data_IF_546869898713
#
_entry.id   IF_546869898713
#
_cell.length_a   1.000
_cell.length_b   1.000
_cell.length_c   1.000
_cell.angle_alpha   90.00
_cell.angle_beta   90.00
_cell.angle_gamma   90.00
#
_symmetry.space_group_name_H-M   'P 1'
#
loop_
_entity.id
_entity.type
_entity.pdbx_description
1 polymer ?
#
# COMPACT_ATOMS: atom_id res chain seq x y z
N UNK A 1 0.51 -30.71 5.25
CA UNK A 1 0.30 -30.01 4.01
C UNK A 1 1.46 -29.56 3.73
N UNK A 2 0.83 -28.87 2.77
CA UNK A 2 2.30 -28.36 1.30
C UNK A 2 2.54 -27.38 2.17
N UNK A 3 4.11 -27.36 1.69
CA UNK A 3 4.62 -25.73 2.21
C UNK A 3 5.07 -24.67 2.03
N UNK A 4 4.77 -23.58 1.66
CA UNK A 4 5.19 -22.44 1.49
C UNK A 4 6.46 -21.35 2.09
N UNK A 5 7.62 -21.62 1.44
CA UNK A 5 8.38 -20.16 2.07
C UNK A 5 7.88 -18.69 1.61
N UNK A 6 7.48 -18.20 2.18
CA UNK A 6 7.34 -16.60 1.70
C UNK A 6 8.65 -15.87 2.49
N UNK A 7 9.44 -15.36 1.39
CA UNK A 7 10.49 -14.30 1.82
C UNK A 7 10.05 -12.89 1.87
N UNK A 8 9.89 -12.20 2.71
CA UNK A 8 9.52 -10.68 3.15
C UNK A 8 10.71 -10.20 3.90
N UNK A 9 10.95 -8.68 3.39
CA UNK A 9 11.47 -7.57 4.31
C UNK A 9 11.04 -6.94 5.95
N UNK A 10 9.44 -6.76 5.29
CA UNK A 10 8.39 -6.30 6.25
C UNK A 10 7.36 -7.46 6.88
N UNK A 11 7.74 -7.46 8.08
CA UNK A 11 7.25 -8.57 8.92
C UNK A 11 6.75 -7.30 10.11
N UNK A 12 5.39 -7.76 11.07
CA UNK A 12 5.33 -7.39 12.41
C UNK A 12 6.15 -7.20 13.62
N UNK A 13 6.90 -6.71 13.93
CA UNK A 13 5.93 -5.58 14.46
C UNK A 13 6.28 -4.02 13.46
N UNK A 14 6.44 -4.45 12.85
CA UNK A 14 6.68 -3.71 11.27
C UNK A 14 5.24 -3.16 10.46
N UNK A 15 4.25 -1.78 10.93
CA UNK A 15 3.57 -1.30 10.10
C UNK A 15 3.50 -1.32 8.79
N UNK A 16 2.72 -0.68 8.41
CA UNK A 16 1.90 -0.33 6.94
C UNK A 16 1.57 -1.54 6.06
N UNK A 17 0.93 -0.58 4.91
CA UNK A 17 0.02 -1.47 3.69
C UNK A 17 0.92 -2.63 3.30
N UNK A 18 2.19 -2.60 3.45
CA UNK A 18 3.34 -3.68 2.38
C UNK A 18 3.20 -5.09 3.24
N UNK A 19 2.65 -4.92 4.98
CA UNK A 19 3.07 -5.99 6.11
C UNK A 19 1.85 -6.98 5.93
N UNK A 20 0.45 -5.81 6.15
CA UNK A 20 -0.66 -6.31 6.24
C UNK A 20 -1.49 -7.69 5.21
N UNK A 21 -0.69 -7.54 3.60
CA UNK A 21 -1.03 -8.53 2.46
C UNK A 21 -0.53 -9.67 3.15
N UNK A 22 0.83 -9.94 3.45
CA UNK A 22 1.81 -11.76 3.86
C UNK A 22 0.66 -11.54 5.19
N UNK A 23 0.75 -10.96 6.01
CA UNK A 23 0.25 -11.49 7.33
C UNK A 23 -1.41 -12.09 7.40
N UNK A 24 -2.43 -11.30 6.60
CA UNK A 24 -3.31 -12.14 6.41
C UNK A 24 -3.30 -13.71 5.22
N UNK A 25 -2.59 -13.25 4.47
CA UNK A 25 -2.35 -14.60 3.73
C UNK A 25 -1.52 -15.24 4.33
N UNK A 26 -0.76 -15.36 5.29
CA UNK A 26 -0.32 -16.58 6.06
C UNK A 26 -0.69 -16.94 7.43
N UNK A 27 -1.88 -15.93 7.76
CA UNK A 27 -3.05 -16.53 8.76
C UNK A 27 -4.05 -17.38 7.90
N UNK A 28 -4.94 -16.96 6.69
CA UNK A 28 -5.43 -17.73 6.29
C UNK A 28 -4.83 -19.31 5.38
N UNK A 29 -4.10 -18.97 5.31
CA UNK A 29 -3.23 -20.22 4.30
C UNK A 29 -3.54 -21.65 5.16
N UNK A 30 -3.21 -21.93 6.36
CA UNK A 30 -3.45 -22.76 6.68
C UNK A 30 -5.01 -23.61 6.43
N UNK A 31 -6.06 -22.83 6.51
CA UNK A 31 -7.45 -23.02 6.26
C UNK A 31 -7.48 -23.49 4.61
N UNK A 32 -6.06 -23.39 3.89
CA UNK A 32 -6.49 -24.01 2.45
C UNK A 32 -5.77 -24.82 2.34
N UNK A 33 -4.88 -25.70 3.41
CA UNK A 33 -4.00 -26.78 3.16
C UNK A 33 -2.33 -26.73 3.19
N UNK A 34 -2.13 -25.45 3.44
CA UNK A 34 -0.72 -24.97 3.32
C UNK A 34 -0.23 -23.51 4.44
N UNK A 35 1.03 -24.39 4.73
CA UNK A 35 2.24 -24.25 6.10
C UNK A 35 2.92 -23.33 5.18
N UNK A 36 2.63 -21.84 5.87
CA UNK A 36 2.97 -20.58 5.34
C UNK A 36 4.71 -21.22 6.81
N UNK A 37 5.82 -20.42 5.71
CA UNK A 37 6.94 -20.43 6.50
C UNK A 37 7.77 -19.04 5.86
N UNK A 38 7.77 -18.20 7.18
CA UNK A 38 8.14 -16.85 6.62
C UNK A 38 9.62 -16.67 7.29
N UNK A 39 10.30 -16.26 5.90
CA UNK A 39 11.50 -15.75 6.38
C UNK A 39 12.34 -14.08 5.97
N UNK A 40 12.56 -13.62 7.48
CA UNK A 40 12.26 -11.62 7.04
C UNK A 40 13.74 -11.90 7.84
N UNK A 41 14.18 -10.44 7.57
CA UNK A 41 15.60 -9.90 8.73
C UNK A 41 15.14 -10.35 9.83
N UNK A 42 16.16 -10.23 10.84
CA UNK A 42 15.99 -9.69 12.22
C UNK A 42 15.60 -8.12 12.87
N UNK A 43 17.09 -7.57 12.14
CA UNK A 43 16.73 -5.96 12.27
C UNK A 43 16.77 -5.16 10.73
N UNK A 44 15.59 -5.07 10.69
CA UNK A 44 15.20 -4.35 9.56
C UNK A 44 15.20 -3.35 9.59
N UNK A 45 15.37 -1.85 8.73
CA UNK A 45 15.07 -0.68 8.69
C UNK A 45 13.12 -0.15 9.05
N UNK A 46 12.89 0.14 10.02
CA UNK A 46 11.34 0.32 10.08
C UNK A 46 11.15 1.67 10.16
N UNK A 47 10.19 1.41 9.01
CA UNK A 47 9.39 2.55 8.54
C UNK A 47 8.57 3.29 9.55
N UNK A 48 7.78 2.49 10.31
CA UNK A 48 6.08 2.39 10.78
C UNK A 48 6.63 1.02 12.18
N UNK A 49 5.70 1.75 13.07
CA UNK A 49 5.86 0.52 14.27
C UNK A 49 4.38 0.18 14.91
N UNK A 50 4.10 -0.82 14.42
CA UNK A 50 2.72 -1.69 14.60
C UNK A 50 2.21 -2.82 15.21
N UNK A 51 2.23 -2.91 16.64
CA UNK A 51 2.44 -3.52 17.24
C UNK A 51 0.62 -4.44 17.18
N UNK A 52 -0.37 -4.21 17.01
CA UNK A 52 -1.71 -4.87 16.60
C UNK A 52 -1.77 -6.03 15.41
N UNK A 53 -0.35 -5.47 14.53
CA UNK A 53 -0.26 -6.69 13.46
C UNK A 53 0.11 -7.96 13.84
N UNK A 54 0.40 -8.23 15.37
CA UNK A 54 0.91 -9.45 15.96
C UNK A 54 -0.13 -10.10 16.29
N UNK A 55 -1.65 -9.59 16.42
CA UNK A 55 -2.73 -10.37 16.74
C UNK A 55 -3.19 -11.23 15.38
N UNK A 56 -2.63 -11.07 14.20
CA UNK A 56 -3.24 -11.84 13.02
C UNK A 56 -1.84 -13.05 13.01
N UNK A 57 -0.72 -12.69 14.05
CA UNK A 57 0.15 -13.32 13.40
C UNK A 57 0.30 -15.08 14.16
N UNK A 58 0.08 -15.97 14.01
CA UNK A 58 -0.62 -17.03 14.56
C UNK A 58 1.03 -17.43 15.19
N UNK A 59 0.65 -18.05 16.41
CA UNK A 59 2.04 -18.23 17.63
C UNK A 59 2.50 -19.71 17.16
N UNK A 60 2.03 -20.41 16.24
CA UNK A 60 2.28 -21.81 15.95
C UNK A 60 3.31 -21.54 14.52
N UNK A 61 3.22 -20.08 14.23
CA UNK A 61 3.61 -19.87 12.52
C UNK A 61 5.18 -20.11 12.44
N UNK A 62 5.61 -20.39 11.89
CA UNK A 62 7.29 -20.45 11.70
C UNK A 62 8.08 -19.55 11.21
N UNK A 63 8.77 -18.68 11.82
CA UNK A 63 9.40 -17.51 11.27
C UNK A 63 11.05 -17.84 11.65
N UNK A 64 11.67 -17.62 10.22
CA UNK A 64 12.95 -17.49 10.34
C UNK A 64 13.53 -16.05 10.33
N UNK A 65 14.13 -15.99 11.12
CA UNK A 65 15.16 -14.39 11.43
C UNK A 65 16.41 -14.41 11.08
N UNK A 66 17.13 -13.66 10.39
CA UNK A 66 18.45 -13.15 9.80
C UNK A 66 18.78 -11.68 9.63
N UNK A 67 20.31 -11.36 10.34
CA UNK A 67 20.39 -10.31 10.79
C UNK A 67 20.93 -10.40 9.33
N UNK A 68 20.30 -8.53 8.53
CA UNK A 68 21.02 -7.95 7.91
C UNK A 68 21.77 -6.77 7.57
N UNK A 69 22.80 -6.69 7.24
CA UNK A 69 23.37 -5.18 6.87
C UNK A 69 22.58 -4.26 6.15
N UNK A 70 22.29 -3.40 6.78
CA UNK A 70 21.71 -1.98 6.19
C UNK A 70 22.70 -1.35 5.92
N UNK A 71 22.99 -0.77 5.02
CA UNK A 71 23.81 0.30 4.32
C UNK A 71 23.76 1.59 4.99
N UNK A 72 22.17 1.83 5.07
CA UNK A 72 22.09 3.22 5.92
C UNK A 72 22.85 3.09 7.74
N UNK A 73 22.75 2.08 7.98
CA UNK A 73 23.17 2.07 9.53
C UNK A 73 24.67 2.56 9.78
N UNK A 74 25.60 2.00 8.39
CA UNK A 74 26.88 1.95 8.42
C UNK A 74 27.21 2.99 8.15
N UNK A 75 26.39 4.57 7.01
CA UNK A 75 26.68 5.65 6.57
C UNK A 75 26.40 6.33 7.99
N UNK A 76 25.17 5.95 9.02
CA UNK A 76 24.98 6.60 10.03
C UNK A 76 25.95 6.60 10.89
N UNK A 77 27.17 5.59 11.42
CA UNK A 77 28.07 5.15 11.98
C UNK A 77 28.97 6.07 11.70
N UNK A 78 29.38 5.91 10.53
CA UNK A 78 30.46 7.12 9.82
C UNK A 78 30.57 8.20 9.59
N UNK A 79 28.57 8.81 9.78
CA UNK A 79 29.22 10.57 9.72
C UNK A 79 28.23 10.96 10.99
N UNK A 80 28.35 10.54 12.02
CA UNK A 80 28.23 10.57 13.46
C UNK A 80 26.75 11.38 13.75
N UNK A 81 26.41 11.24 15.13
CA UNK A 81 25.69 11.83 15.64
C UNK A 81 24.31 12.95 14.80
N UNK A 82 24.77 13.76 14.09
CA UNK A 82 24.86 14.58 13.60
C UNK A 82 23.76 15.07 12.02
N UNK A 83 24.09 14.11 11.33
CA UNK A 83 23.74 13.40 10.09
C UNK A 83 22.19 12.63 10.77
N UNK A 84 21.93 12.37 11.53
CA UNK A 84 20.95 11.52 12.03
C UNK A 84 19.19 12.05 12.25
N UNK A 85 19.57 13.47 12.03
CA UNK A 85 18.32 14.13 12.03
C UNK A 85 17.70 14.94 11.08
N UNK A 86 18.20 15.15 9.91
CA UNK A 86 18.07 15.53 8.44
C UNK A 86 17.59 14.04 8.03
N UNK A 87 18.01 12.79 7.83
CA UNK A 87 18.00 11.53 7.61
C UNK A 87 16.66 11.17 7.96
N UNK A 88 16.21 11.58 9.28
CA UNK A 88 14.81 10.63 9.98
C UNK A 88 13.60 11.82 9.69
N UNK A 89 13.88 13.02 9.34
CA UNK A 89 13.04 13.97 8.16
C UNK A 89 12.83 13.34 7.10
N UNK A 90 14.05 12.95 6.57
CA UNK A 90 13.63 12.39 4.89
C UNK A 90 13.36 11.28 4.74
N UNK A 91 13.58 10.03 5.77
CA UNK A 91 12.82 9.03 5.93
C UNK A 91 11.32 9.02 6.31
N UNK A 92 10.94 9.77 7.44
CA UNK A 92 9.43 10.17 8.21
C UNK A 92 8.51 10.63 7.07
N UNK A 93 9.12 11.05 6.12
CA UNK A 93 8.32 11.57 5.07
C UNK A 93 7.55 10.54 3.85
N UNK A 94 8.61 9.34 4.05
CA UNK A 94 8.59 8.71 2.97
C UNK A 94 7.85 7.39 3.68
N UNK A 95 7.67 7.06 4.79
CA UNK A 95 7.40 5.98 5.55
C UNK A 95 6.16 5.48 5.42
N UNK A 96 4.63 6.78 5.07
CA UNK A 96 3.50 6.85 5.40
C UNK A 96 3.16 6.08 4.12
N UNK A 97 3.95 6.21 2.73
CA UNK A 97 3.28 5.45 1.77
C UNK A 97 3.94 4.55 1.09
N UNK A 98 4.10 3.25 1.76
CA UNK A 98 4.50 2.20 1.84
C UNK A 98 6.34 2.42 0.63
N UNK A 99 6.80 1.85 1.88
CA UNK A 99 8.11 1.22 0.81
C UNK A 99 9.07 2.24 0.40
N UNK A 100 8.98 3.47 -0.05
CA UNK A 100 9.71 4.38 -0.69
C UNK A 100 10.12 5.84 0.02
N UNK A 101 11.77 5.85 -0.08
CA UNK A 101 12.21 6.94 0.79
C UNK A 101 12.08 7.68 -0.46
N UNK A 102 11.45 8.96 -0.85
CA UNK A 102 11.60 9.77 -1.89
C UNK A 102 12.66 11.17 -1.28
N UNK A 103 13.32 11.62 -1.14
CA UNK A 103 13.95 12.89 -0.68
C UNK A 103 13.27 13.83 -1.49
N UNK A 104 12.16 14.66 -0.91
CA UNK A 104 11.12 15.65 -1.60
C UNK A 104 11.30 16.79 -1.06
N UNK A 105 12.37 17.10 -0.51
CA UNK A 105 12.86 18.89 -0.04
C UNK A 105 12.97 19.37 -0.93
N UNK A 106 12.63 20.54 -1.01
CA UNK A 106 12.64 21.82 -2.15
C UNK A 106 13.97 22.77 -1.61
N UNK A 107 14.81 22.22 -1.06
CA UNK A 107 15.75 23.11 -0.29
C UNK A 107 17.21 22.21 -1.22
N UNK A 108 18.12 23.16 -1.32
CA UNK A 108 19.12 22.94 -1.90
C UNK A 108 20.44 21.93 -1.60
N UNK A 109 19.94 20.54 -1.76
CA UNK A 109 21.17 19.11 -0.82
C UNK A 109 22.47 19.54 -1.38
N UNK A 110 23.30 19.24 0.01
CA UNK A 110 24.65 19.93 -0.01
C UNK A 110 25.20 18.41 -0.88
N UNK A 111 26.37 18.56 -1.17
CA UNK A 111 27.04 18.08 -1.89
C UNK A 111 27.48 16.43 -1.17
N UNK A 112 27.51 16.72 0.21
CA UNK A 112 27.21 15.01 0.41
C UNK A 112 25.63 14.16 0.67
N UNK A 113 24.80 15.20 0.35
CA UNK A 113 23.53 14.36 0.30
C UNK A 113 23.23 13.82 -0.70
N UNK A 114 23.68 14.47 -2.40
CA UNK A 114 23.83 14.25 -3.92
C UNK A 114 24.61 12.98 -3.41
N UNK A 115 25.79 13.38 -3.17
CA UNK A 115 26.75 11.75 -3.18
C UNK A 115 26.28 10.53 -2.82
N UNK A 116 25.37 11.24 -1.46
CA UNK A 116 24.77 9.49 -0.47
C UNK A 116 23.59 8.84 -1.37
N UNK A 117 22.66 10.02 -2.26
CA UNK A 117 21.51 9.45 -2.88
C UNK A 117 22.41 9.05 -4.18
N UNK A 118 23.74 9.47 -4.95
CA UNK A 118 24.40 8.76 -5.92
C UNK A 118 24.56 7.40 -5.59
N UNK A 119 25.02 7.06 -4.63
CA UNK A 119 25.75 5.79 -4.23
C UNK A 119 24.91 4.90 -4.05
N UNK A 120 23.24 5.59 -3.58
CA UNK A 120 22.02 4.66 -3.52
C UNK A 120 21.79 4.23 -4.17
N UNK A 121 21.26 5.05 -5.42
CA UNK A 121 20.67 4.74 -6.64
C UNK A 121 21.38 4.19 -7.65
N UNK A 122 23.16 4.21 -7.89
CA UNK A 122 24.15 3.36 -8.52
C UNK A 122 24.73 1.90 -8.29
N UNK A 123 25.31 2.45 -6.71
CA UNK A 123 25.97 0.94 -5.87
C UNK A 123 24.97 0.11 -5.80
N UNK A 124 24.18 0.56 -4.93
CA UNK A 124 22.95 -0.32 -4.44
C UNK A 124 21.51 -0.50 -5.33
N UNK A 125 21.81 -1.16 -6.20
CA UNK A 125 20.88 -2.57 -7.19
C UNK A 125 20.35 -3.84 -7.11
N UNK A 126 19.10 -3.86 -7.03
CA UNK A 126 17.98 -2.74 -7.45
C UNK A 126 17.92 -1.89 -6.03
N UNK A 127 18.07 -2.09 -4.87
CA UNK A 127 18.13 -1.14 -3.81
C UNK A 127 19.12 -1.63 -2.49
N UNK A 128 18.67 -0.86 -1.14
CA UNK A 128 19.72 -1.32 -0.96
C UNK A 128 19.72 -2.18 0.42
N UNK A 129 19.01 -3.44 -0.03
CA UNK A 129 18.41 -4.91 0.79
C UNK A 129 19.75 -5.88 -0.26
N UNK A 130 19.70 -5.24 -1.36
CA UNK A 130 20.95 -5.91 -2.47
C UNK A 130 21.77 -6.95 -1.07
N UNK A 131 22.38 -6.11 -0.27
CA UNK A 131 23.37 -7.10 0.57
C UNK A 131 23.15 -8.18 0.80
N UNK A 132 21.57 -8.13 0.97
CA UNK A 132 21.17 -9.59 1.98
C UNK A 132 20.82 -10.58 1.34
N UNK A 133 20.91 -10.50 0.04
CA UNK A 133 20.99 -11.43 -1.26
C UNK A 133 21.92 -12.76 -0.70
N UNK A 134 23.25 -12.47 -1.17
CA UNK A 134 23.88 -13.52 -0.46
C UNK A 134 24.11 -14.51 0.60
N UNK A 135 23.78 -13.80 1.61
CA UNK A 135 23.74 -14.29 3.08
C UNK A 135 22.64 -15.07 3.23
N UNK A 136 21.58 -14.70 3.03
CA UNK A 136 20.20 -15.47 2.64
C UNK A 136 19.93 -16.77 2.02
N UNK A 137 20.87 -16.79 0.72
CA UNK A 137 20.65 -17.47 -0.22
C UNK A 137 21.82 -18.34 0.15
N UNK A 138 22.98 -18.65 0.94
CA UNK A 138 23.60 -19.32 1.60
C UNK A 138 22.97 -20.06 2.42
N UNK A 139 22.18 -19.09 3.62
CA UNK A 139 21.57 -20.06 4.78
C UNK A 139 20.56 -20.74 4.22
N UNK A 140 19.48 -20.31 3.19
CA UNK A 140 18.16 -20.85 3.11
C UNK A 140 18.52 -21.91 1.93
N UNK A 141 19.80 -22.24 1.29
CA UNK A 141 19.93 -23.62 0.95
C UNK A 141 20.47 -24.35 1.51
N UNK A 142 20.67 -24.32 2.93
CA UNK A 142 21.12 -25.11 3.90
C UNK A 142 20.15 -25.32 4.26
N UNK A 143 18.98 -24.38 5.25
CA UNK A 143 17.94 -24.44 5.93
C UNK A 143 16.97 -25.54 5.08
N UNK A 144 16.62 -25.01 3.72
CA UNK A 144 15.31 -25.79 3.04
C UNK A 144 15.96 -27.64 2.77
N UNK A 145 17.33 -27.43 2.66
CA UNK A 145 18.06 -29.44 2.60
C UNK A 145 16.86 -30.22 3.77
N UNK A 146 17.07 -29.25 5.05
CA UNK A 146 16.30 -30.17 6.24
C UNK A 146 15.08 -29.70 6.36
N UNK A 147 14.52 -28.68 5.88
CA UNK A 147 13.11 -28.04 5.98
C UNK A 147 12.09 -27.88 4.85
N UNK A 148 12.47 -28.70 3.81
CA UNK A 148 11.76 -28.77 2.58
C UNK A 148 10.26 -27.94 2.69
N UNK A 149 10.35 -27.08 1.48
CA UNK A 149 9.03 -26.53 0.84
C UNK A 149 8.25 -26.76 -0.82
N UNK A 150 7.76 -26.75 -0.99
CA UNK A 150 7.06 -27.33 -1.90
C UNK A 150 7.01 -25.85 -3.19
N UNK A 151 6.95 -24.57 -2.40
CA UNK A 151 6.85 -23.37 -3.54
C UNK A 151 7.38 -22.41 -2.63
N UNK A 152 8.29 -21.68 -3.06
CA UNK A 152 8.69 -20.19 -2.82
C UNK A 152 8.31 -19.03 -3.13
N UNK A 153 7.51 -17.82 -2.55
CA UNK A 153 7.32 -16.84 -2.92
C UNK A 153 7.78 -16.16 -2.18
N UNK A 154 8.40 -14.45 -3.17
CA UNK A 154 9.13 -13.71 -2.98
C UNK A 154 7.91 -12.23 -2.78
N UNK A 155 7.79 -11.11 -1.80
CA UNK A 155 7.24 -9.93 -1.97
C UNK A 155 8.27 -9.08 -2.55
N UNK A 156 8.12 -8.18 -3.30
CA UNK A 156 8.64 -6.52 -3.20
C UNK A 156 7.59 -5.58 -3.59
N UNK A 157 8.27 -4.37 -3.06
CA UNK A 157 9.69 -4.08 -2.91
C UNK A 157 9.55 -4.61 -1.00
N UNK A 158 11.16 -4.51 -1.08
CA UNK A 158 12.16 -4.28 -1.46
C UNK A 158 12.48 -5.38 -3.03
N UNK A 159 12.78 -4.51 -4.27
CA UNK A 159 12.88 -5.30 -4.83
C UNK A 159 14.05 -6.68 -4.93
N UNK A 160 15.08 -6.64 -4.32
CA UNK A 160 16.06 -7.41 -3.65
C UNK A 160 15.07 -8.69 -3.12
N UNK A 161 14.80 -8.29 -2.54
CA UNK A 161 13.50 -10.55 -2.73
C UNK A 161 13.49 -11.08 -3.77
N UNK A 162 13.11 -10.78 -4.23
CA UNK A 162 13.04 -11.55 -5.89
C UNK A 162 14.22 -12.17 -6.25
N UNK A 163 15.76 -11.46 -6.41
CA UNK A 163 16.98 -11.58 -6.65
C UNK A 163 16.78 -13.00 -5.65
N UNK A 164 16.84 -12.91 -4.36
CA UNK A 164 17.08 -14.35 -3.51
C UNK A 164 16.33 -15.64 -3.99
N UNK A 165 14.89 -15.21 -4.25
CA UNK A 165 14.26 -16.22 -4.99
C UNK A 165 14.49 -16.63 -6.47
N UNK A 166 15.12 -15.87 -7.06
CA UNK A 166 15.82 -16.34 -8.44
C UNK A 166 16.61 -17.54 -8.32
N UNK A 167 17.58 -16.94 -7.09
CA UNK A 167 18.74 -17.57 -7.26
C UNK A 167 18.54 -19.16 -6.65
N UNK A 168 17.60 -18.97 -5.87
CA UNK A 168 17.17 -20.46 -5.31
C UNK A 168 16.26 -21.39 -5.70
N UNK A 169 15.33 -20.67 -6.74
CA UNK A 169 14.75 -21.63 -8.01
C UNK A 169 15.65 -22.06 -9.01
N UNK A 170 16.87 -21.19 -9.21
CA UNK A 170 17.89 -21.81 -10.27
C UNK A 170 18.90 -22.89 -9.24
N UNK A 171 18.73 -23.09 -8.35
CA UNK A 171 19.72 -23.79 -7.69
C UNK A 171 19.44 -24.71 -7.16
N UNK A 172 17.85 -24.77 -6.84
CA UNK A 172 17.01 -25.94 -6.24
C UNK A 172 15.84 -26.61 -6.88
N UNK A 173 15.60 -26.06 -8.06
CA UNK A 173 14.35 -26.29 -8.79
C UNK A 173 13.00 -26.10 -7.99
N UNK A 174 12.87 -25.57 -6.94
CA UNK A 174 11.56 -25.39 -6.40
C UNK A 174 10.84 -24.03 -7.02
N UNK A 175 9.65 -24.74 -6.95
CA UNK A 175 8.50 -23.88 -7.67
C UNK A 175 8.77 -21.91 -7.14
N UNK A 176 8.22 -20.57 -7.79
CA UNK A 176 8.79 -19.79 -7.43
C UNK A 176 7.39 -18.96 -7.80
N UNK A 177 7.31 -17.84 -7.07
CA UNK A 177 6.65 -16.86 -7.38
C UNK A 177 6.65 -15.64 -6.57
N UNK A 178 6.72 -14.68 -7.90
CA UNK A 178 7.27 -13.47 -7.80
C UNK A 178 6.15 -12.50 -7.44
N UNK A 179 5.66 -11.94 -6.09
CA UNK A 179 4.78 -11.23 -5.99
C UNK A 179 5.18 -9.55 -6.20
N UNK A 180 4.81 -9.29 -7.47
CA UNK A 180 5.02 -7.81 -7.37
C UNK A 180 3.91 -6.90 -6.71
N UNK A 181 4.16 -6.16 -6.19
CA UNK A 181 2.81 -4.87 -5.71
C UNK A 181 2.95 -3.76 -6.37
N UNK A 182 4.13 -3.73 -6.98
CA UNK A 182 4.84 -2.76 -7.93
C UNK A 182 5.16 -2.63 -9.06
N UNK A 183 5.30 -2.14 -10.15
CA UNK A 183 6.25 -2.48 -11.11
C UNK A 183 7.01 -1.95 -10.76
N UNK A 184 8.46 -2.74 -10.72
CA UNK A 184 10.00 -2.24 -10.49
C UNK A 184 10.71 -1.16 -11.09
N UNK A 185 10.30 -0.74 -12.32
CA UNK A 185 10.93 0.13 -12.90
C UNK A 185 9.94 1.17 -13.76
N UNK A 186 9.04 0.60 -13.52
CA UNK A 186 7.47 1.88 -13.25
C UNK A 186 7.17 2.93 -12.34
N UNK A 187 7.91 2.86 -11.24
CA UNK A 187 7.83 3.32 -9.78
C UNK A 187 8.04 4.63 -10.09
N UNK A 188 7.21 5.82 -9.44
CA UNK A 188 7.26 7.58 -9.71
C UNK A 188 8.58 7.95 -9.33
N UNK A 189 8.93 7.40 -7.89
CA UNK A 189 10.58 7.57 -7.55
C UNK A 189 11.34 7.40 -8.13
N UNK A 190 11.59 7.19 -9.15
CA UNK A 190 12.83 6.53 -9.86
C UNK A 190 13.29 7.78 -10.40
N UNK A 191 12.31 8.53 -11.18
CA UNK A 191 12.55 9.94 -11.47
C UNK A 191 13.28 10.82 -10.61
N UNK A 192 13.12 10.88 -9.77
CA UNK A 192 13.58 11.48 -8.68
C UNK A 192 15.05 11.12 -8.10
N UNK A 193 15.59 10.00 -8.72
CA UNK A 193 16.93 9.63 -8.41
C UNK A 193 17.57 10.04 -9.41
N UNK A 194 18.90 10.10 -8.95
CA UNK A 194 20.23 10.46 -10.06
C UNK A 194 20.57 8.77 -10.75
N UNK A 195 19.65 8.44 -11.26
CA UNK A 195 20.16 6.78 -11.82
C UNK A 195 20.97 7.07 -13.21
N UNK A 196 22.09 6.58 -13.14
CA UNK A 196 23.03 6.65 -14.26
C UNK A 196 22.05 5.35 -15.68
N UNK A 197 22.62 5.87 -16.99
CA UNK A 197 21.92 4.92 -17.80
C UNK A 197 22.19 3.80 -17.79
N UNK A 198 23.76 3.04 -16.97
CA UNK A 198 23.90 1.52 -17.23
C UNK A 198 23.04 0.90 -15.39
N UNK A 199 22.68 1.88 -14.68
CA UNK A 199 21.84 1.40 -13.64
C UNK A 199 20.61 1.27 -13.91
N UNK A 200 19.83 2.48 -14.69
CA UNK A 200 18.87 2.37 -15.46
C UNK A 200 18.56 0.99 -16.43
N UNK A 201 19.43 0.80 -17.09
CA UNK A 201 19.34 -0.62 -17.98
C UNK A 201 19.34 -1.77 -17.05
N UNK A 202 20.45 -1.56 -16.29
CA UNK A 202 21.12 -3.00 -15.09
C UNK A 202 19.01 -3.05 -14.12
N UNK A 203 18.40 -1.96 -13.64
CA UNK A 203 17.17 -2.37 -13.34
C UNK A 203 15.97 -2.91 -14.45
N UNK A 204 16.28 -2.44 -15.73
CA UNK A 204 15.02 -3.15 -16.55
C UNK A 204 15.65 -4.77 -16.52
N UNK A 205 16.92 -4.65 -17.50
CA UNK A 205 17.12 -6.76 -17.11
C UNK A 205 17.20 -7.23 -15.93
N UNK A 206 17.15 -6.61 -15.04
CA UNK A 206 16.72 -7.37 -13.66
C UNK A 206 15.08 -7.86 -13.70
N UNK A 207 14.55 -6.72 -13.82
CA UNK A 207 12.99 -6.99 -14.12
C UNK A 207 12.73 -7.65 -14.72
N UNK A 208 12.86 -7.89 -15.94
CA UNK A 208 12.72 -8.52 -17.11
C UNK A 208 13.31 -9.98 -16.75
N UNK A 209 14.41 -10.20 -15.98
CA UNK A 209 14.41 -11.72 -15.81
C UNK A 209 14.15 -12.35 -14.84
N UNK A 210 13.56 -11.73 -13.57
CA UNK A 210 12.87 -11.99 -12.97
C UNK A 210 11.35 -12.26 -13.45
N UNK A 211 10.59 -11.54 -14.19
CA UNK A 211 9.61 -11.78 -14.49
C UNK A 211 9.52 -13.33 -15.45
N UNK A 212 10.64 -13.22 -16.19
CA UNK A 212 10.72 -14.72 -17.17
C UNK A 212 11.29 -15.79 -16.24
N UNK A 213 11.86 -15.77 -15.19
CA UNK A 213 11.93 -17.32 -14.78
C UNK A 213 11.58 -17.49 -13.33
N UNK A 214 10.61 -16.78 -12.74
CA UNK A 214 10.00 -17.17 -11.77
C UNK A 214 8.50 -17.74 -12.74
N UNK A 215 8.75 -18.88 -11.87
CA UNK A 215 7.43 -20.02 -12.29
C UNK A 215 6.10 -19.15 -12.95
N UNK A 216 5.47 -17.92 -11.56
CA UNK A 216 4.40 -16.88 -12.02
C UNK A 216 4.69 -15.91 -11.46
N UNK A 217 3.79 -14.83 -11.77
CA UNK A 217 4.32 -13.25 -11.62
C UNK A 217 3.19 -12.84 -11.19
N UNK A 218 2.93 -12.71 -10.00
CA UNK A 218 1.82 -12.60 -9.09
C UNK A 218 1.98 -10.95 -8.96
N UNK A 219 0.52 -10.32 -9.52
CA UNK A 219 0.53 -8.85 -9.54
C UNK A 219 -1.02 -8.21 -8.86
N UNK A 220 -1.06 -6.74 -8.27
CA UNK A 220 -1.99 -6.29 -7.44
C UNK A 220 -2.97 -5.36 -8.59
N UNK A 221 -2.43 -5.18 -9.53
CA UNK A 221 -4.05 -4.53 -10.40
C UNK A 221 -3.96 -4.67 -11.72
N UNK A 222 -4.83 -4.52 -12.78
CA UNK A 222 -5.27 -5.06 -13.95
C UNK A 222 -3.98 -4.37 -14.78
N UNK A 223 -3.12 -3.67 -14.35
CA UNK A 223 -2.39 -2.42 -15.41
C UNK A 223 -0.79 -3.01 -15.01
N UNK A 224 -0.87 -3.51 -13.97
CA UNK A 224 0.64 -3.91 -13.46
C UNK A 224 0.36 -5.36 -13.87
N UNK A 225 -0.66 -6.21 -13.92
CA UNK A 225 -0.85 -7.42 -14.56
C UNK A 225 -0.68 -7.05 -16.37
N UNK A 226 -1.20 -6.44 -16.62
CA UNK A 226 -1.17 -6.34 -18.43
C UNK A 226 0.86 -5.67 -18.65
N UNK A 227 1.13 -4.82 -17.81
CA UNK A 227 2.58 -4.57 -18.20
C UNK A 227 3.27 -5.97 -18.00
N UNK A 228 3.16 -6.81 -16.83
CA UNK A 228 4.03 -8.16 -16.86
C UNK A 228 3.61 -8.90 -18.17
N UNK A 229 2.76 -8.95 -18.68
CA UNK A 229 2.16 -10.07 -19.55
C UNK A 229 2.87 -9.17 -20.86
N UNK A 230 3.22 -8.22 -21.20
CA UNK A 230 4.35 -7.67 -21.50
C UNK A 230 5.92 -8.54 -21.90
N UNK A 231 6.08 -8.64 -20.57
CA UNK A 231 7.57 -9.17 -20.31
C UNK A 231 7.57 -10.68 -20.08
N UNK A 232 6.92 -11.50 -20.12
CA UNK A 232 7.00 -12.92 -20.03
C UNK A 232 5.73 -13.96 -20.56
N UNK A 233 6.25 -15.15 -21.15
CA UNK A 233 5.18 -15.65 -21.30
C UNK A 233 4.61 -16.80 -20.18
N UNK A 234 4.94 -16.78 -19.06
CA UNK A 234 4.97 -17.53 -17.71
C UNK A 234 3.26 -16.83 -16.91
N UNK A 235 2.62 -17.79 -16.29
CA UNK A 235 1.38 -17.09 -15.55
C UNK A 235 1.64 -15.50 -14.89
N UNK A 236 0.65 -14.82 -15.08
CA UNK A 236 0.96 -13.37 -14.56
C UNK A 236 -0.81 -13.28 -14.14
N UNK A 237 -1.65 -14.04 -12.92
CA UNK A 237 -2.55 -14.20 -12.16
C UNK A 237 -2.49 -12.61 -11.25
N UNK A 238 -3.79 -11.92 -11.21
CA UNK A 238 -4.09 -10.45 -10.23
C UNK A 238 -4.84 -11.13 -8.81
N UNK A 239 -4.26 -10.86 -8.22
CA UNK A 239 -4.77 -10.93 -6.82
C UNK A 239 -4.42 -9.83 -6.22
N UNK A 240 -5.73 -8.58 -6.10
CA UNK A 240 -5.27 -7.44 -5.22
C UNK A 240 -4.91 -7.81 -3.65
N UNK A 241 -4.86 -6.24 -3.23
CA UNK A 241 -5.01 -6.18 -1.67
C UNK A 241 -6.77 -6.44 -1.66
N UNK A 242 -6.90 -6.62 -0.45
CA UNK A 242 -8.36 -7.04 0.71
C UNK A 242 -8.34 -6.23 1.65
N UNK A 243 -9.79 -6.39 2.03
CA UNK A 243 -9.77 -6.00 3.75
C UNK A 243 -10.03 -7.55 4.05
N UNK A 244 -9.93 -7.38 5.95
CA UNK A 244 -10.15 -8.80 6.58
C UNK A 244 -11.74 -8.79 7.27
N UNK A 245 -12.83 -9.68 6.88
CA UNK A 245 -13.90 -9.04 7.38
C UNK A 245 -14.17 -8.84 9.14
N UNK A 246 -12.93 -9.61 9.67
CA UNK A 246 -13.25 -9.36 10.99
C UNK A 246 -12.82 -8.05 11.70
N UNK A 247 -12.18 -7.60 10.91
CA UNK A 247 -11.79 -6.05 10.83
C UNK A 247 -13.60 -5.05 11.37
N UNK A 248 -14.37 -5.39 10.31
CA UNK A 248 -15.40 -5.00 10.48
C UNK A 248 -17.07 -6.05 10.76
N UNK A 249 -16.53 -7.18 12.08
CA UNK A 249 -17.65 -7.62 12.49
C UNK A 249 -17.80 -6.45 13.56
N UNK A 250 -19.10 -7.03 14.00
CA UNK A 250 -19.82 -6.05 15.50
C UNK A 250 -20.69 -5.18 15.21
N UNK A 251 -21.37 -3.92 15.55
CA UNK A 251 -22.46 -3.25 15.28
C UNK A 251 -21.60 -1.70 14.69
N UNK A 252 -22.70 -1.57 13.75
CA UNK A 252 -22.46 0.07 13.15
C UNK A 252 -22.58 1.41 14.00
N UNK A 253 -21.59 1.80 14.02
CA UNK A 253 -22.07 2.67 14.72
C UNK A 253 -23.31 3.71 14.64
N UNK A 254 -24.00 4.08 15.63
CA UNK A 254 -25.43 4.99 15.48
C UNK A 254 -25.18 6.26 14.57
N UNK A 255 -25.72 6.89 13.77
CA UNK A 255 -25.73 8.15 12.95
C UNK A 255 -26.03 9.34 14.27
N UNK A 256 -24.81 10.09 13.98
CA UNK A 256 -24.61 11.16 14.72
C UNK A 256 -25.46 12.74 14.64
N UNK A 257 -26.28 12.28 13.30
CA UNK A 257 -27.17 13.60 12.76
C UNK A 257 -26.39 14.47 11.90
N UNK A 258 -24.98 14.16 11.87
CA UNK A 258 -24.73 15.24 10.85
C UNK A 258 -23.96 14.23 9.71
N UNK A 259 -23.74 14.99 8.70
CA UNK A 259 -23.07 14.71 7.05
C UNK A 259 -21.87 14.39 7.66
N UNK A 260 -21.30 13.19 7.38
CA UNK A 260 -20.24 12.95 8.00
C UNK A 260 -19.12 12.45 6.25
N UNK A 261 -18.07 13.83 6.12
CA UNK A 261 -17.21 13.42 4.76
C UNK A 261 -15.86 12.95 5.71
N UNK A 262 -15.43 11.69 5.43
CA UNK A 262 -14.55 10.97 6.26
C UNK A 262 -13.53 10.54 5.62
N UNK A 263 -11.94 11.34 5.87
CA UNK A 263 -10.95 10.11 5.44
C UNK A 263 -10.04 9.80 6.52
N UNK A 264 -9.65 8.95 6.16
CA UNK A 264 -8.65 7.73 7.23
C UNK A 264 -6.95 7.79 6.82
N UNK A 265 -6.20 7.38 7.71
CA UNK A 265 -4.94 7.96 7.16
C UNK A 265 -4.39 8.86 6.68
N UNK A 266 -3.09 9.07 6.04
CA UNK A 266 -2.53 9.76 5.93
C UNK A 266 -3.10 11.28 4.56
N UNK A 267 -3.19 11.99 4.88
CA UNK A 267 -3.50 12.93 3.85
C UNK A 267 -2.28 13.74 3.88
N UNK A 268 -1.96 13.52 2.80
CA UNK A 268 -0.72 14.32 1.78
C UNK A 268 -0.95 15.48 1.24
N UNK A 269 -0.07 16.70 1.00
CA UNK A 269 -0.30 18.10 0.52
C UNK A 269 0.04 17.49 -1.08
N UNK A 270 0.35 16.78 -1.77
CA UNK A 270 0.62 16.45 -3.05
C UNK A 270 -0.90 15.72 -3.77
N UNK A 271 -2.09 15.29 -2.10
CA UNK A 271 -2.88 14.44 -2.87
C UNK A 271 -4.43 15.48 -2.51
N UNK A 272 -4.01 16.94 -2.03
CA UNK A 272 -4.88 17.71 -1.73
C UNK A 272 -5.71 18.22 -2.93
N UNK A 273 -7.67 17.97 -2.69
CA UNK A 273 -8.14 18.13 -3.49
C UNK A 273 -8.75 19.50 -3.79
N UNK A 274 -8.37 20.20 -4.09
CA UNK A 274 -8.95 22.24 -4.05
C UNK A 274 -9.85 22.13 -4.78
N UNK A 275 -10.53 21.44 -5.28
CA UNK A 275 -11.43 21.85 -6.28
C UNK A 275 -12.99 20.63 -5.23
N UNK A 276 -12.55 19.72 -4.70
CA UNK A 276 -13.69 19.29 -3.31
C UNK A 276 -13.38 20.82 -2.53
N UNK A 277 -12.67 21.26 -1.52
CA UNK A 277 -12.64 22.33 -0.87
C UNK A 277 -13.43 23.56 -1.33
N UNK A 278 -13.10 23.80 -2.63
CA UNK A 278 -14.27 24.88 -3.30
C UNK A 278 -15.46 24.45 -3.25
N UNK A 279 -15.91 23.51 -3.98
CA UNK A 279 -17.57 22.83 -3.82
C UNK A 279 -18.30 22.79 -2.62
N UNK A 280 -17.37 21.85 -1.26
CA UNK A 280 -17.98 22.52 -0.67
C UNK A 280 -18.19 23.34 0.35
N UNK A 281 -17.22 24.22 0.26
CA UNK A 281 -16.92 25.96 0.85
C UNK A 281 -18.68 26.84 -0.15
N UNK A 282 -18.79 26.33 -1.60
CA UNK A 282 -19.91 26.88 -1.60
C UNK A 282 -21.31 26.43 -2.05
N UNK A 283 -21.18 24.85 -1.38
CA UNK A 283 -22.58 24.79 -1.10
C UNK A 283 -22.65 24.92 0.24
N UNK A 284 -21.64 25.51 1.20
CA UNK A 284 -22.03 25.79 2.57
C UNK A 284 -22.41 27.14 2.64
N UNK A 285 -21.77 27.21 1.37
CA UNK A 285 -22.38 29.21 1.36
C UNK A 285 -23.76 29.36 1.49
N UNK A 286 -24.53 28.59 0.14
CA UNK A 286 -25.42 28.37 -0.93
C UNK A 286 -26.68 27.95 0.35
N UNK A 287 -26.38 26.84 0.80
CA UNK A 287 -27.52 25.94 1.79
C UNK A 287 -26.45 26.23 3.68
N UNK A 288 -27.68 26.61 4.37
CA UNK A 288 -27.09 26.87 5.77
C UNK A 288 -27.26 25.45 6.38
N UNK A 289 -28.39 24.77 6.46
CA UNK A 289 -28.14 23.88 7.09
C UNK A 289 -27.60 22.51 6.26
N UNK A 290 -26.91 22.75 4.97
CA UNK A 290 -25.60 22.04 4.85
C UNK A 290 -24.56 21.90 5.84
N UNK A 291 -24.12 23.69 5.93
CA UNK A 291 -22.93 24.07 6.54
C UNK A 291 -23.56 24.11 7.80
N UNK A 292 -24.72 23.85 8.43
CA UNK A 292 -24.66 23.08 10.06
C UNK A 292 -24.34 21.51 9.87
N UNK A 293 -24.71 21.12 9.23
CA UNK A 293 -24.14 19.83 8.93
C UNK A 293 -23.00 19.18 8.55
N UNK A 294 -22.04 19.30 8.17
CA UNK A 294 -20.90 19.30 7.33
C UNK A 294 -20.02 19.04 8.77
N UNK A 295 -19.64 17.67 8.41
CA UNK A 295 -17.76 17.28 9.36
C UNK A 295 -17.21 17.02 8.32
N UNK A 296 -16.20 17.63 8.33
CA UNK A 296 -15.01 16.88 7.93
C UNK A 296 -14.30 16.48 8.33
N UNK A 297 -14.43 15.03 9.20
CA UNK A 297 -13.50 13.76 10.15
C UNK A 297 -12.57 13.60 9.37
N UNK A 298 -11.03 13.91 10.01
CA UNK A 298 -10.03 13.25 9.64
C UNK A 298 -9.22 12.61 10.36
N UNK A 299 -8.73 11.15 10.04
CA UNK A 299 -8.58 10.77 11.44
C UNK A 299 -6.91 10.08 10.75
N UNK A 300 -6.09 10.50 11.03
CA UNK A 300 -4.77 10.08 10.61
C UNK A 300 -3.76 11.27 10.78
N UNK A 301 -2.74 11.37 9.63
CA UNK A 301 -1.76 12.78 9.80
C UNK A 301 -2.22 13.52 8.52
N UNK A 302 -2.70 14.86 8.57
CA UNK A 302 -2.68 15.46 7.69
C UNK A 302 -2.04 16.28 7.31
N UNK A 303 -1.63 16.51 6.38
CA UNK A 303 -0.45 18.32 6.02
C UNK A 303 -0.57 19.00 6.74
N UNK A 304 0.08 20.40 6.37
CA UNK A 304 -0.36 21.45 7.08
C UNK A 304 -1.32 22.09 5.48
N UNK A 305 -0.77 22.26 4.25
CA UNK A 305 -1.42 22.40 3.41
C UNK A 305 -2.84 21.86 2.94
N UNK A 306 -3.02 21.00 3.11
CA UNK A 306 -4.56 20.44 3.22
C UNK A 306 -5.72 21.44 4.15
N UNK A 307 -4.98 21.54 5.33
CA UNK A 307 -6.23 22.49 6.46
C UNK A 307 -6.26 23.95 5.95
N UNK A 308 -4.98 24.33 5.44
CA UNK A 308 -4.94 25.64 5.29
C UNK A 308 -6.33 25.65 3.81
N UNK A 309 -6.01 24.80 3.09
CA UNK A 309 -6.80 25.02 1.60
C UNK A 309 -8.53 24.59 2.48
N UNK A 310 -8.30 24.11 3.69
CA UNK A 310 -9.90 23.88 4.14
C UNK A 310 -10.14 25.24 4.22
N UNK A 311 -9.62 25.66 5.23
CA UNK A 311 -9.55 27.60 5.83
C UNK A 311 -9.92 28.21 4.58
N UNK A 312 -9.14 28.33 3.85
CA UNK A 312 -9.50 28.78 2.78
C UNK A 312 -10.89 28.86 1.98
N UNK A 313 -11.49 28.04 2.03
CA UNK A 313 -12.73 27.68 1.64
C UNK A 313 -13.63 28.17 2.47
N UNK A 314 -13.53 28.61 3.60
CA UNK A 314 -14.61 28.71 4.84
C UNK A 314 -15.47 27.62 5.89
N UNK A 315 -13.98 26.94 5.83
CA UNK A 315 -14.64 25.38 6.50
C UNK A 315 -14.00 25.20 7.72
N UNK A 316 -12.77 25.90 8.36
CA UNK A 316 -12.84 25.78 9.66
C UNK A 316 -13.41 25.41 10.47
N UNK A 317 -14.52 25.70 10.65
CA UNK A 317 -15.83 25.26 11.81
C UNK A 317 -16.66 24.25 11.42
N UNK A 318 -15.80 22.90 10.33
CA UNK A 318 -16.56 22.29 10.20
C UNK A 318 -15.79 20.88 10.00
N UNK A 319 -14.07 21.29 10.35
CA UNK A 319 -12.88 20.63 10.65
C UNK A 319 -13.02 19.45 11.93
N UNK A 320 -13.06 18.58 11.50
CA UNK A 320 -12.62 17.29 13.22
C UNK A 320 -11.44 17.07 12.94
N UNK A 321 -10.36 17.44 13.17
CA UNK A 321 -9.23 16.37 13.09
C UNK A 321 -8.80 15.82 14.24
N UNK A 322 -9.13 14.09 13.66
CA UNK A 322 -9.28 13.08 14.86
C UNK A 322 -7.86 12.37 14.91
N UNK A 323 -6.64 13.33 14.56
CA UNK A 323 -5.50 13.13 14.70
C UNK A 323 -4.74 11.36 14.48
N UNK A 324 -4.08 10.67 15.37
CA UNK A 324 -4.13 9.72 14.69
C UNK A 324 -4.72 8.69 15.85
N UNK A 325 -5.56 8.20 15.10
CA UNK A 325 -6.14 6.45 15.66
C UNK A 325 -5.86 5.79 15.02
N UNK A 326 -6.17 4.50 16.39
CA UNK A 326 -5.92 3.20 15.97
C UNK A 326 -6.99 2.44 14.90
N UNK A 327 -6.45 1.28 14.48
CA UNK A 327 -7.30 0.57 13.58
C UNK A 327 -8.46 0.86 13.74
N UNK A 328 -8.97 0.21 15.41
CA UNK A 328 -10.72 -0.46 15.00
C UNK A 328 -11.43 0.59 15.39
N UNK A 329 -10.39 2.41 15.67
CA UNK A 329 -11.58 3.49 15.77
C UNK A 329 -11.40 4.06 14.73
N UNK A 330 -10.64 3.66 13.16
CA UNK A 330 -10.68 4.53 11.84
C UNK A 330 -11.92 3.15 11.19
N UNK A 331 -11.78 1.92 11.44
CA UNK A 331 -12.95 1.18 11.04
C UNK A 331 -14.08 2.12 11.56
N UNK A 332 -14.67 2.12 12.57
CA UNK A 332 -15.59 2.56 13.08
C UNK A 332 -15.74 4.33 12.37
N UNK A 333 -15.00 5.12 12.27
CA UNK A 333 -15.21 6.87 11.70
C UNK A 333 -15.25 5.90 10.35
N UNK A 334 -15.08 4.71 9.76
CA UNK A 334 -15.13 4.50 7.80
C UNK A 334 -16.76 4.19 7.93
N UNK A 335 -17.39 3.23 8.89
CA UNK A 335 -18.71 3.21 8.52
C UNK A 335 -19.57 3.47 9.22
N UNK A 336 -19.44 4.88 10.03
CA UNK A 336 -20.03 6.06 10.41
C UNK A 336 -20.33 7.48 9.47
N UNK A 337 -19.53 6.76 8.03
CA UNK A 337 -19.13 7.75 7.45
C UNK A 337 -20.24 7.82 6.25
N UNK A 338 -20.83 9.44 5.96
CA UNK A 338 -22.26 9.73 4.48
C UNK A 338 -21.31 9.41 3.42
N UNK A 339 -19.85 10.27 3.56
CA UNK A 339 -19.14 9.66 2.42
C UNK A 339 -17.84 9.65 2.49
N UNK A 340 -17.18 8.70 2.26
CA UNK A 340 -16.12 8.05 2.22
C UNK A 340 -14.81 8.98 1.08
N UNK A 341 -13.82 9.73 1.76
CA UNK A 341 -12.86 10.24 0.56
C UNK A 341 -11.93 9.63 0.70
N UNK A 342 -11.80 9.58 -0.64
CA UNK A 342 -10.34 8.56 -1.07
C UNK A 342 -9.66 9.42 -2.23
N UNK A 343 -8.71 10.59 -1.92
CA UNK A 343 -7.31 11.21 -2.49
C UNK A 343 -6.74 10.75 -2.87
N UNK A 344 -6.73 10.46 -4.45
CA UNK A 344 -4.96 10.01 -5.02
C UNK A 344 -4.14 10.77 -5.09
N UNK A 345 -2.53 11.05 -5.22
CA UNK A 345 -1.87 12.02 -5.54
C UNK A 345 -2.31 12.31 -7.06
N UNK A 346 -1.81 13.84 -7.26
CA UNK A 346 -2.24 14.40 -8.75
C UNK A 346 -0.76 14.60 -9.61
N UNK A 347 -0.52 12.86 -9.50
CA UNK A 347 0.38 12.25 -10.53
C UNK A 347 -0.13 11.13 -11.49
N UNK A 348 0.02 11.30 -12.60
CA UNK A 348 -0.37 10.64 -13.64
C UNK A 348 -0.13 8.88 -13.59
N UNK A 349 1.06 8.91 -13.04
CA UNK A 349 2.25 7.02 -12.26
C UNK A 349 1.06 6.72 -11.47
N UNK A 350 0.00 7.49 -10.73
CA UNK A 350 -0.88 6.78 -10.05
C UNK A 350 -2.07 6.26 -10.39
N UNK A 351 -2.08 6.54 -11.62
CA UNK A 351 -3.12 5.58 -12.40
C UNK A 351 -3.02 3.96 -12.05
N UNK A 352 -2.39 3.50 -11.37
CA UNK A 352 -2.04 2.30 -11.76
C UNK A 352 -2.23 1.79 -10.16
N UNK A 353 -2.00 2.78 -8.88
CA UNK A 353 -2.29 2.22 -7.79
C UNK A 353 -3.93 2.07 -6.99
N UNK A 354 -3.87 0.87 -6.33
CA UNK A 354 -5.26 0.78 -5.41
C UNK A 354 -4.69 0.75 -4.15
N UNK A 355 -4.70 2.25 -3.40
CA UNK A 355 -4.80 2.46 -2.10
C UNK A 355 -5.32 1.06 -1.42
N UNK A 356 -4.82 0.55 0.11
CA UNK A 356 -5.33 -0.48 0.70
C UNK A 356 -6.38 0.13 1.75
N UNK A 357 -6.53 1.19 1.50
CA UNK A 357 -7.78 2.03 2.21
C UNK A 357 -9.09 2.08 1.23
N UNK A 358 -8.71 1.98 -0.31
CA UNK A 358 -9.92 1.36 -1.11
C UNK A 358 -11.16 0.22 -0.47
N UNK A 359 -10.13 -0.91 -0.33
CA UNK A 359 -10.42 -2.49 0.16
C UNK A 359 -11.28 -1.89 1.84
N UNK A 360 -10.73 -1.47 2.03
CA UNK A 360 -10.99 -0.99 4.27
C UNK A 360 -12.85 -0.58 4.08
N UNK A 361 -12.60 1.33 2.88
CA UNK A 361 -13.52 1.57 2.63
C UNK A 361 -14.80 0.64 1.14
N UNK A 362 -14.37 0.03 0.91
CA UNK A 362 -15.60 -1.15 -0.09
C UNK A 362 -16.09 -1.59 1.53
N UNK A 363 -15.70 -2.21 2.03
CA UNK A 363 -16.13 -3.11 3.41
C UNK A 363 -16.78 -2.45 4.45
N UNK A 364 -16.51 -0.89 4.59
CA UNK A 364 -17.58 0.07 5.33
C UNK A 364 -18.85 -0.06 4.67
N UNK A 365 -18.63 -0.18 3.22
CA UNK A 365 -20.20 -0.29 2.39
C UNK A 365 -20.58 1.00 2.82
N UNK A 366 -20.20 2.44 2.39
CA UNK A 366 -20.48 3.70 2.62
C UNK A 366 -20.05 4.32 1.06
N UNK A 367 -20.41 5.22 0.36
CA UNK A 367 -20.40 5.64 -0.75
C UNK A 367 -18.91 6.45 -0.69
N UNK A 368 -17.91 5.76 -1.83
CA UNK A 368 -16.24 6.38 -1.98
C UNK A 368 -16.62 7.65 -3.11
N UNK A 369 -16.36 8.74 -2.46
CA UNK A 369 -15.93 10.10 -3.65
C UNK A 369 -14.29 9.91 -3.38
N UNK A 370 -13.75 9.25 -4.76
CA UNK A 370 -12.84 9.41 -4.97
C UNK A 370 -11.95 10.54 -5.37
N UNK A 371 -10.62 10.75 -5.58
CA UNK A 371 -10.18 12.13 -6.95
C UNK A 371 -9.17 11.35 -7.00
N UNK A 372 -8.91 11.72 -8.91
CA UNK A 372 -8.00 10.94 -9.62
C UNK A 372 -8.46 10.91 -10.49
N UNK A 373 -7.66 9.80 -11.41
CA UNK A 373 -7.30 9.52 -12.42
C UNK A 373 -9.06 8.73 -12.89
N UNK A 374 -9.30 9.52 -13.72
CA UNK A 374 -11.11 8.91 -14.26
C UNK A 374 -10.57 7.43 -14.99
N UNK A 375 -9.32 7.30 -15.69
CA UNK A 375 -8.86 5.67 -16.59
C UNK A 375 -8.57 5.19 -15.29
N UNK A 376 -8.16 4.96 -14.06
CA UNK A 376 -7.12 4.67 -13.26
C UNK A 376 -7.77 3.07 -12.24
N UNK A 377 -6.99 2.40 -12.12
CA UNK A 377 -7.27 1.07 -11.42
C UNK A 377 -8.43 1.15 -10.49
N UNK A 378 -8.17 2.36 -9.55
CA UNK A 378 -9.25 2.95 -8.05
C UNK A 378 -10.82 2.93 -9.26
N UNK A 379 -10.64 3.58 -10.44
CA UNK A 379 -11.91 4.14 -11.62
C UNK A 379 -12.47 2.25 -11.66
N UNK A 380 -11.80 1.63 -12.39
CA UNK A 380 -12.69 0.60 -12.37
C UNK A 380 -12.95 -0.21 -11.23
N UNK A 381 -12.35 -0.64 -9.83
CA UNK A 381 -12.94 -0.90 -8.65
C UNK A 381 -14.20 -0.56 -8.75
N UNK A 382 -14.14 1.35 -8.38
CA UNK A 382 -15.68 1.32 -7.95
C UNK A 382 -16.87 1.30 -8.84
N UNK A 383 -16.23 1.71 -10.36
CA UNK A 383 -17.17 1.30 -11.02
C UNK A 383 -18.08 -0.04 -11.17
N UNK A 384 -16.92 -1.44 -10.72
CA UNK A 384 -17.55 -2.89 -11.24
C UNK A 384 -18.16 -2.93 -10.12
N UNK A 385 -17.85 -2.34 -9.02
CA UNK A 385 -18.43 -2.43 -7.74
C UNK A 385 -20.01 -1.70 -7.31
N UNK A 386 -20.19 -0.51 -7.91
CA UNK A 386 -20.94 0.32 -8.10
C UNK A 386 -20.54 1.20 -6.25
N UNK A 387 -19.56 1.19 -5.44
CA UNK A 387 -19.24 1.48 -4.45
C UNK A 387 -19.00 3.17 -4.36
N UNK A 388 -19.07 3.66 -5.53
CA UNK A 388 -19.18 5.12 -5.34
C UNK A 388 -17.96 5.73 -7.16
N UNK A 389 -17.93 6.63 -6.78
CA UNK A 389 -17.08 7.92 -8.14
C UNK A 389 -16.10 7.62 -8.09
N UNK A 390 -15.05 8.02 -9.11
CA UNK A 390 -14.04 8.88 -9.13
C UNK A 390 -13.80 10.30 -10.12
N UNK A 391 -13.53 11.27 -9.59
CA UNK A 391 -13.34 12.74 -10.05
C UNK A 391 -12.17 13.27 -10.47
N UNK A 392 -11.56 13.58 -11.62
CA UNK A 392 -10.78 14.23 -11.91
C UNK A 392 -10.83 15.15 -11.20
N UNK A 393 -9.32 15.55 -10.79
CA UNK A 393 -8.53 16.96 -10.20
C UNK A 393 -9.10 18.29 -10.60
N UNK A 394 -9.78 18.15 -11.58
CA UNK A 394 -10.44 20.13 -12.11
C UNK A 394 -11.46 19.21 -12.52
N UNK A 395 -12.62 18.12 -11.94
CA UNK A 395 -13.61 17.63 -12.37
C UNK A 395 -14.74 18.16 -11.10
N UNK A 396 -14.96 19.83 -11.30
CA UNK A 396 -15.85 20.60 -10.63
C UNK A 396 -17.37 19.85 -10.23
N UNK A 397 -17.86 19.56 -11.90
CA UNK A 397 -19.49 18.65 -11.62
C UNK A 397 -19.07 17.84 -11.10
N UNK A 398 -18.38 16.62 -11.71
CA UNK A 398 -18.81 15.20 -10.91
C UNK A 398 -18.58 15.15 -9.16
N UNK A 399 -17.93 16.21 -8.86
CA UNK A 399 -17.72 16.22 -7.64
C UNK A 399 -18.94 17.19 -6.76
N UNK A 400 -19.79 18.22 -7.81
CA UNK A 400 -20.60 18.76 -6.79
C UNK A 400 -21.46 17.65 -6.97
N UNK A 401 -22.02 17.08 -8.61
CA UNK A 401 -23.23 16.32 -8.54
C UNK A 401 -23.10 14.92 -7.35
N UNK A 402 -21.60 14.24 -7.21
CA UNK A 402 -21.79 13.29 -6.10
C UNK A 402 -22.28 13.88 -4.66
N UNK A 403 -21.60 14.93 -4.23
CA UNK A 403 -21.94 16.01 -2.72
C UNK A 403 -23.38 15.85 -2.76
N UNK A 404 -23.95 16.72 -3.84
CA UNK A 404 -25.47 16.84 -4.07
C UNK A 404 -26.60 15.66 -3.45
N UNK A 405 -25.65 14.41 -4.32
CA UNK A 405 -26.64 13.01 -4.38
C UNK A 405 -26.33 12.99 -2.91
N UNK A 406 -25.13 12.54 -2.20
CA UNK A 406 -25.40 12.01 -1.19
C UNK A 406 -26.01 13.15 0.14
N UNK A 407 -25.64 13.95 -0.43
CA UNK A 407 -26.50 14.97 0.78
C UNK A 407 -27.83 14.62 0.71
N UNK A 408 -28.66 14.80 -0.02
CA UNK A 408 -30.03 15.09 -0.95
C UNK A 408 -30.25 13.12 -0.12
N UNK A 409 -29.67 12.03 -0.19
CA UNK A 409 -29.85 10.72 0.39
C UNK A 409 -29.90 11.06 1.81
N UNK A 410 -28.91 11.38 2.91
CA UNK A 410 -28.64 12.22 3.97
C UNK A 410 -29.84 12.55 4.56
N UNK A 411 -30.25 13.85 3.74
CA UNK A 411 -31.88 14.71 4.45
C UNK A 411 -32.69 13.91 4.45
N UNK A 412 -32.72 12.90 3.14
CA UNK A 412 -34.35 11.82 3.00
C UNK A 412 -33.98 10.62 4.38
N UNK A 413 -33.13 10.66 5.02
CA UNK A 413 -32.61 9.52 6.05
C UNK A 413 -32.19 8.13 5.44
N UNK A 414 -32.07 8.22 4.15
CA UNK A 414 -31.42 6.83 3.56
C UNK A 414 -29.81 6.93 3.93
N UNK A 415 -29.39 6.41 4.75
CA UNK A 415 -27.76 5.75 4.56
C UNK A 415 -27.55 4.71 3.34
N UNK A 416 -27.09 5.15 1.90
CA UNK A 416 -27.32 4.29 1.28
C UNK A 416 -26.22 3.22 1.68
N UNK A 417 -26.41 2.09 1.55
CA UNK A 417 -25.47 0.46 1.72
C UNK A 417 -24.88 1.02 0.23
N UNK A 418 -23.38 1.01 0.34
CA UNK A 418 -23.01 1.14 -1.59
C UNK A 418 -22.10 -0.06 -1.77
N UNK A 419 -21.99 -0.31 -2.92
CA UNK A 419 -21.31 -1.48 -3.36
C UNK A 419 -21.48 -2.52 -3.54
N UNK A 420 -21.66 -3.57 -4.92
CA UNK A 420 -22.27 -4.95 -4.95
C UNK A 420 -21.15 -5.78 -4.34
N UNK A 421 -21.10 -6.89 -4.95
CA UNK A 421 -20.35 -8.11 -5.04
C UNK A 421 -18.81 -7.57 -4.52
N UNK A 422 -18.74 -7.21 -3.08
CA UNK A 422 -17.27 -6.40 -2.70
C UNK A 422 -16.49 -7.91 -2.03
N UNK A 423 -16.83 -8.95 -1.58
CA UNK A 423 -16.83 -10.51 -0.68
C UNK A 423 -15.64 -11.07 -1.73
N UNK A 424 -15.45 -10.65 -2.78
CA UNK A 424 -13.96 -11.42 -3.56
C UNK A 424 -13.13 -10.39 -3.27
N UNK A 425 -12.89 -9.22 -2.79
CA UNK A 425 -11.92 -8.35 -1.94
C UNK A 425 -11.76 -9.28 -0.65
N UNK A 426 -11.89 -9.99 0.08
CA UNK A 426 -12.03 -10.49 1.52
C UNK A 426 -10.92 -11.11 1.03
N UNK A 427 -9.62 -11.52 2.62
CA UNK A 427 -9.00 -11.66 2.66
C UNK A 427 -8.42 -13.29 2.41
N UNK A 428 -10.03 -13.80 2.90
CA UNK A 428 -10.05 -15.14 2.70
C UNK A 428 -10.41 -15.77 1.46
N UNK A 429 -11.02 -14.79 0.84
CA UNK A 429 -11.48 -15.37 -0.93
C UNK A 429 -10.17 -14.58 -1.73
N UNK A 430 -9.31 -14.23 -0.87
CA UNK A 430 -8.01 -13.75 -2.09
C UNK A 430 -6.79 -14.62 -1.77
N UNK A 431 -6.96 -15.49 -0.05
CA UNK A 431 -6.21 -16.67 -0.06
C UNK A 431 -6.21 -17.73 -0.64
N UNK A 432 -7.81 -18.21 -0.81
CA UNK A 432 -8.37 -19.37 -1.25
C UNK A 432 -7.68 -19.18 -3.48
N UNK A 433 -7.95 -18.26 -4.12
CA UNK A 433 -7.63 -18.05 -5.15
C UNK A 433 -5.83 -17.66 -5.27
N UNK A 434 -5.21 -17.54 -4.04
CA UNK A 434 -3.65 -18.08 -3.88
C UNK A 434 -2.86 -19.34 -3.86
N UNK A 435 -4.15 -20.04 -2.50
CA UNK A 435 -4.06 -21.25 -2.41
C UNK A 435 -4.05 -22.47 -4.06
N UNK A 436 -4.98 -21.54 -4.58
CA UNK A 436 -5.38 -22.21 -6.13
C UNK A 436 -3.53 -21.94 -7.37
N UNK A 437 -3.36 -20.96 -7.29
CA UNK A 437 -2.00 -20.90 -7.73
C UNK A 437 -1.14 -21.48 -7.44
N UNK A 438 -0.93 -21.61 -5.92
CA UNK A 438 0.28 -22.44 -5.40
C UNK A 438 0.16 -23.91 -5.86
N UNK A 439 -1.41 -24.35 -5.87
CA UNK A 439 -1.73 -25.87 -6.30
C UNK A 439 -1.57 -26.35 -7.58
N UNK A 440 -1.72 -24.87 -8.26
CA UNK A 440 -1.24 -24.91 -9.54
C UNK A 440 0.29 -25.22 -10.17
N UNK A 441 1.09 -25.15 -9.19
CA UNK A 441 2.47 -25.55 -9.36
C UNK A 441 3.09 -26.40 -8.81
N UNK A 442 2.48 -26.97 -7.97
CA UNK A 442 3.14 -28.22 -7.40
C UNK A 442 2.47 -29.39 -8.02
N UNK A 443 1.33 -29.28 -8.77
CA UNK A 443 0.82 -30.84 -9.34
C UNK A 443 1.09 -31.31 -10.45
#
# INVERSE_FOLDING_TARGET
MKRVLVITYYWPPTGGSGVQRWVKFAKYLPSEGWEPVIYTPENPERTSYDETLLADVSPSLEIVRRPIMEPYNLYRRLLGKGASTDLKTLTAKAASDGDVVTPISSGRKSLKQRLSLWIRANVFVPDPRVTWLRPSVRFLKKYLKEHPVDVIVTTGPPQSMHLIGERLHKDLGIPWVADFRDPWTKMYYLKHLPLTKRSWRRLHEMEERVAREASAVLTVTPMVRDYFKGLTSRPVPMITNGYDAEDFAGETPEPDGNFNLVHTGLFAADGNPLVLWKVLGEMAASEPEFKEKLRLRLSGKVDREVLEAISDAGLSDNVADLGYCDHKKAVAEQRAASVLLLPLRNDPEYRVILPGKLFEYLAARRPILGIGQEDGAMALVLKETGAGIIADWNNEKAVRDSLEAAWRAFKDGRIEECGGDVARFERRALTSELAGLLNGLVN
#
